data_IF_641847269986
#
_entry.id   IF_641847269986
#
_cell.length_a   1.000
_cell.length_b   1.000
_cell.length_c   1.000
_cell.angle_alpha   90.00
_cell.angle_beta   90.00
_cell.angle_gamma   90.00
#
_symmetry.space_group_name_H-M   'P 1'
#
loop_
_entity.id
_entity.type
_entity.pdbx_description
1 polymer ?
#
# COMPACT_ATOMS: atom_id res chain seq x y z
N UNK A 1 -17.20 -7.49 6.86
CA UNK A 1 -16.30 -6.95 7.92
C UNK A 1 -14.73 -6.90 7.22
N UNK A 2 -14.11 -6.35 7.01
CA UNK A 2 -12.59 -6.09 6.50
C UNK A 2 -11.63 -6.96 7.67
N UNK A 3 -10.91 -6.98 6.67
CA UNK A 3 -9.88 -8.19 7.42
C UNK A 3 -8.75 -7.40 8.61
N UNK A 4 -8.18 -7.82 9.49
CA UNK A 4 -7.55 -7.39 10.55
C UNK A 4 -6.50 -7.04 9.58
N UNK A 5 -5.46 -5.85 10.19
CA UNK A 5 -4.19 -5.60 9.84
C UNK A 5 -3.25 -6.49 9.94
N UNK A 6 -2.29 -6.78 9.49
CA UNK A 6 -1.08 -7.30 9.58
C UNK A 6 0.40 -6.89 9.17
N UNK A 7 0.18 -5.19 9.89
CA UNK A 7 1.44 -4.48 9.99
C UNK A 7 0.38 -3.27 11.30
N UNK A 8 1.68 -2.97 12.28
CA UNK A 8 0.84 -2.00 13.23
C UNK A 8 0.47 -0.39 12.21
N UNK A 9 -0.70 -0.39 13.46
CA UNK A 9 -2.07 0.07 12.86
C UNK A 9 -1.54 1.99 13.04
N UNK A 10 -0.91 1.90 13.89
CA UNK A 10 -0.22 3.60 14.21
C UNK A 10 0.61 3.91 12.81
N UNK A 11 1.29 3.03 12.27
CA UNK A 11 2.06 3.23 10.92
C UNK A 11 0.72 3.78 10.14
N UNK A 12 -0.10 2.63 9.57
CA UNK A 12 -0.92 3.10 8.74
C UNK A 12 -1.56 4.71 8.84
N UNK A 13 -2.12 5.18 10.10
CA UNK A 13 -2.66 6.55 10.30
C UNK A 13 -1.40 7.31 9.87
N UNK A 14 -0.37 7.05 10.01
CA UNK A 14 0.95 7.80 9.69
C UNK A 14 0.90 8.39 8.40
N UNK A 15 0.77 6.92 7.24
CA UNK A 15 1.25 7.14 6.11
C UNK A 15 0.38 6.71 5.18
N UNK A 16 -1.40 6.86 6.03
CA UNK A 16 -2.06 6.39 4.42
C UNK A 16 -2.62 7.55 4.02
N UNK A 17 -3.48 7.58 3.12
CA UNK A 17 -3.95 8.85 2.04
C UNK A 17 -4.53 10.13 3.02
N UNK A 18 -3.46 11.43 2.35
CA UNK A 18 -4.02 12.43 3.16
C UNK A 18 -3.47 13.13 3.87
N UNK A 19 -2.32 12.05 4.85
CA UNK A 19 -1.07 12.35 5.82
C UNK A 19 -0.16 13.17 5.23
N UNK A 20 0.84 14.30 5.87
CA UNK A 20 2.02 14.64 5.53
C UNK A 20 2.90 14.35 6.41
N UNK A 21 4.68 14.40 5.67
CA UNK A 21 5.84 14.47 6.68
C UNK A 21 5.44 15.17 7.99
N UNK A 22 5.11 15.07 9.24
CA UNK A 22 5.33 15.54 10.32
C UNK A 22 6.27 15.17 11.46
N UNK A 23 7.11 14.16 10.99
CA UNK A 23 8.18 14.23 12.23
C UNK A 23 9.91 13.56 11.11
N UNK A 24 10.81 13.28 11.46
CA UNK A 24 12.68 12.70 10.80
C UNK A 24 11.69 11.34 11.34
N UNK A 25 11.57 10.59 10.34
CA UNK A 25 11.76 8.81 10.08
C UNK A 25 13.43 8.38 10.00
N UNK A 26 13.30 7.54 11.50
CA UNK A 26 14.77 7.24 12.08
C UNK A 26 15.41 5.77 11.29
N UNK A 27 15.94 5.22 10.58
CA UNK A 27 16.76 4.22 9.87
C UNK A 27 15.94 2.79 10.53
N UNK A 28 15.56 2.69 12.18
CA UNK A 28 14.93 2.00 12.61
C UNK A 28 13.65 1.63 11.88
N UNK A 29 12.99 2.92 12.13
CA UNK A 29 11.76 2.82 11.08
C UNK A 29 11.88 2.57 9.61
N UNK A 30 12.63 3.04 9.31
CA UNK A 30 12.72 2.73 7.82
C UNK A 30 12.89 0.92 7.44
N UNK A 31 14.41 0.75 7.94
CA UNK A 31 14.09 -0.94 8.21
C UNK A 31 13.17 -1.58 8.60
N UNK A 32 12.02 -1.44 10.09
CA UNK A 32 10.50 -1.99 10.14
C UNK A 32 9.84 -1.89 8.79
N UNK A 33 9.88 -0.18 7.68
CA UNK A 33 9.00 -0.51 7.00
C UNK A 33 8.97 -1.09 5.54
N UNK A 34 10.70 -1.61 5.00
CA UNK A 34 11.15 -2.35 4.13
C UNK A 34 10.36 -3.87 4.86
N UNK A 35 10.97 -4.21 5.96
CA UNK A 35 10.81 -5.11 6.39
C UNK A 35 9.19 -5.75 5.51
N UNK A 36 8.15 -4.98 6.35
CA UNK A 36 6.33 -4.90 5.81
C UNK A 36 6.29 -4.75 4.44
N UNK A 37 6.90 -4.17 4.00
CA UNK A 37 6.97 -4.19 2.42
C UNK A 37 6.91 -6.06 1.49
N UNK A 38 7.72 -6.56 1.98
CA UNK A 38 7.86 -7.26 1.84
C UNK A 38 7.47 -8.47 2.53
N UNK A 39 6.94 -8.38 3.78
CA UNK A 39 6.25 -9.94 4.37
C UNK A 39 4.96 -9.79 4.08
N UNK A 40 4.08 -8.59 3.63
CA UNK A 40 2.85 -8.07 3.16
C UNK A 40 2.72 -8.86 2.22
N UNK A 41 3.91 -8.74 0.90
CA UNK A 41 3.36 -9.43 -0.37
C UNK A 41 3.42 -10.72 0.23
N UNK A 42 4.07 -11.64 0.86
CA UNK A 42 4.02 -13.17 1.49
C UNK A 42 2.85 -13.40 1.77
N UNK A 43 1.94 -12.13 2.66
CA UNK A 43 1.28 -12.85 3.13
C UNK A 43 -0.44 -12.59 2.00
N UNK A 44 0.05 -11.82 1.57
CA UNK A 44 -1.33 -11.40 -0.09
C UNK A 44 -0.79 -12.82 -0.58
N UNK A 45 -0.02 -13.55 -0.82
CA UNK A 45 0.01 -14.72 -1.49
C UNK A 45 -0.54 -15.84 -0.88
N UNK A 46 -0.58 -15.67 0.58
CA UNK A 46 -1.05 -16.89 1.20
C UNK A 46 -2.51 -16.38 1.13
N UNK A 47 -2.97 -15.69 1.54
CA UNK A 47 -4.60 -15.22 1.71
C UNK A 47 -5.41 -15.33 0.09
N UNK A 48 -4.69 -15.34 -1.08
CA UNK A 48 -4.97 -15.59 -1.89
C UNK A 48 -5.13 -17.13 -2.22
N UNK A 49 -4.53 -18.06 -1.79
CA UNK A 49 -4.51 -18.95 -2.07
C UNK A 49 -5.79 -19.78 -1.35
N UNK A 50 -5.41 -18.81 -0.25
CA UNK A 50 -7.04 -19.66 1.27
C UNK A 50 -7.94 -18.67 0.54
N UNK A 51 -8.56 -18.68 -0.69
CA UNK A 51 -9.68 -17.81 -1.21
C UNK A 51 -10.10 -16.75 0.08
N UNK A 52 -9.72 -16.10 1.05
CA UNK A 52 -9.65 -14.91 1.50
C UNK A 52 -10.32 -13.71 1.39
N UNK A 53 -10.62 -13.41 -0.36
CA UNK A 53 -10.79 -12.47 -1.34
C UNK A 53 -12.29 -12.75 -2.27
N UNK A 54 -12.27 -14.17 -2.25
CA UNK A 54 -13.55 -14.53 -2.98
C UNK A 54 -14.96 -13.94 -2.79
N UNK A 55 -14.96 -13.10 -1.30
CA UNK A 55 -16.03 -12.17 -1.65
C UNK A 55 -15.58 -10.87 -1.47
N UNK A 56 -14.62 -10.54 -2.35
CA UNK A 56 -14.18 -9.13 -2.50
C UNK A 56 -15.92 -7.78 -2.57
N UNK A 57 -15.57 -7.12 -1.59
CA UNK A 57 -16.78 -6.00 -1.76
C UNK A 57 -15.84 -4.64 -2.99
N UNK A 58 -16.27 -4.13 -4.07
CA UNK A 58 -16.17 -3.18 -4.90
C UNK A 58 -15.88 -2.26 -4.34
N UNK A 59 -14.53 -1.78 -4.71
CA UNK A 59 -13.59 -0.52 -3.99
C UNK A 59 -13.08 1.11 -4.58
N UNK A 60 -14.41 1.48 -5.45
CA UNK A 60 -13.94 3.02 -5.89
C UNK A 60 -12.87 3.68 -5.43
N UNK A 61 -11.87 4.07 -5.95
CA UNK A 61 -10.51 4.50 -6.01
C UNK A 61 -10.93 6.34 -6.28
N UNK A 62 -10.61 6.74 -4.46
CA UNK A 62 -11.25 8.40 -4.62
C UNK A 62 -9.79 9.09 -5.03
N UNK A 63 -8.84 8.65 -5.31
CA UNK A 63 -7.70 9.41 -6.20
C UNK A 63 -7.68 8.88 -7.91
N UNK A 64 -8.26 8.36 -8.64
CA UNK A 64 -8.59 8.51 -9.98
C UNK A 64 -10.38 7.76 -9.95
N UNK A 65 -10.83 9.36 -10.57
CA UNK A 65 -11.96 9.73 -10.78
C UNK A 65 -12.55 8.48 -11.50
N UNK A 66 -13.67 7.61 -10.88
CA UNK A 66 -14.67 6.82 -12.22
C UNK A 66 -13.62 4.96 -12.22
N UNK A 67 -12.27 5.41 -11.43
CA UNK A 67 -11.90 3.72 -11.26
C UNK A 67 -12.54 3.04 -10.16
N UNK A 68 -13.25 2.13 -10.34
CA UNK A 68 -13.72 0.87 -9.47
C UNK A 68 -13.23 0.19 -9.82
N UNK A 69 -12.41 -0.79 -8.95
CA UNK A 69 -11.98 -2.04 -8.34
C UNK A 69 -12.81 -3.07 -8.18
N UNK A 70 -13.55 -4.12 -8.82
CA UNK A 70 -14.62 -4.86 -8.89
C UNK A 70 -14.19 -6.27 -8.14
N UNK A 71 -13.06 -6.65 -8.19
CA UNK A 71 -12.37 -7.82 -7.70
C UNK A 71 -11.14 -7.74 -7.54
N UNK A 72 -10.51 -9.19 -6.88
CA UNK A 72 -9.02 -8.84 -6.56
C UNK A 72 -8.37 -8.73 -7.42
N UNK A 73 -8.13 -9.34 -8.72
CA UNK A 73 -7.52 -9.30 -9.77
C UNK A 73 -7.18 -7.66 -9.92
N UNK A 74 -8.26 -7.01 -10.22
CA UNK A 74 -8.31 -5.59 -10.51
C UNK A 74 -7.42 -4.86 -9.40
N UNK A 75 -7.61 -5.25 -8.07
CA UNK A 75 -6.69 -4.48 -6.76
C UNK A 75 -5.44 -4.83 -7.16
N UNK A 76 -4.81 -6.24 -7.60
CA UNK A 76 -3.65 -6.68 -7.50
C UNK A 76 -3.31 -5.72 -8.97
N UNK A 77 -3.88 -5.93 -10.17
CA UNK A 77 -3.26 -5.36 -11.59
C UNK A 77 -2.84 -3.32 -11.03
N UNK A 78 -3.91 -3.19 -10.23
CA UNK A 78 -4.05 -1.55 -9.56
C UNK A 78 -2.97 -1.85 -8.67
N UNK A 79 -2.33 -2.26 -8.15
CA UNK A 79 -0.90 -2.10 -7.00
C UNK A 79 0.27 -1.73 -7.10
N UNK A 80 0.21 -2.59 -8.65
CA UNK A 80 1.84 -2.21 -9.44
C UNK A 80 1.65 -1.49 -10.21
N UNK A 81 0.55 -1.14 -10.69
CA UNK A 81 0.95 0.34 -11.16
C UNK A 81 1.03 1.40 -10.38
N UNK A 82 0.00 1.57 -9.20
CA UNK A 82 0.75 2.37 -8.16
C UNK A 82 1.69 2.56 -7.78
N UNK A 83 2.49 1.47 -7.32
CA UNK A 83 3.47 1.24 -6.68
C UNK A 83 4.94 2.31 -7.97
N UNK A 84 4.70 1.66 -8.87
CA UNK A 84 5.33 2.43 -10.25
C UNK A 84 5.18 3.64 -10.13
N UNK A 85 4.06 4.21 -9.97
CA UNK A 85 4.03 5.97 -9.81
C UNK A 85 4.78 6.26 -8.65
N UNK A 86 4.82 5.49 -7.29
CA UNK A 86 4.88 6.11 -6.52
C UNK A 86 6.71 6.26 -6.49
N UNK A 87 6.95 5.14 -7.11
CA UNK A 87 8.52 4.92 -7.47
C UNK A 87 9.33 6.61 -8.17
N UNK A 88 8.46 6.26 -9.29
CA UNK A 88 8.86 7.54 -9.77
C UNK A 88 8.67 9.13 -9.69
N UNK A 89 7.64 9.15 -8.73
CA UNK A 89 7.44 10.35 -7.57
C UNK A 89 8.61 10.14 -6.79
N UNK A 90 9.04 9.37 -5.74
CA UNK A 90 10.56 9.58 -4.74
C UNK A 90 12.21 9.54 -5.90
N UNK A 91 11.83 9.14 -7.05
CA UNK A 91 13.22 9.26 -7.85
C UNK A 91 12.95 11.09 -8.39
N UNK A 92 11.80 11.69 -8.51
CA UNK A 92 11.53 12.86 -8.70
C UNK A 92 11.86 13.62 -7.82
N UNK A 93 11.35 13.61 -6.60
CA UNK A 93 11.77 14.18 -5.70
C UNK A 93 13.30 13.88 -5.40
N UNK A 94 13.60 12.67 -5.26
CA UNK A 94 15.24 12.54 -5.00
C UNK A 94 16.64 13.30 -5.62
N UNK A 95 15.66 13.82 -7.15
CA UNK A 95 16.52 14.82 -7.90
C UNK A 95 16.84 16.35 -7.37
N UNK A 96 15.84 16.74 -6.37
CA UNK A 96 15.83 17.64 -5.57
C UNK A 96 16.72 17.82 -4.35
N UNK A 97 16.97 16.61 -4.12
CA UNK A 97 17.75 16.54 -2.86
C UNK A 97 18.97 16.50 -3.50
N UNK A 98 20.21 17.57 -3.00
CA UNK A 98 21.67 17.17 -3.35
C UNK A 98 22.16 16.27 -2.38
#
# INVERSE_FOLDING_TARGET
>A
AGQKFVINEELIDRYKNGSKPENYISEEEINLLKGYMLSTINQLEIDLKNGWFDNYTPYTISTYAGLTLENVNDALTFIVSHDALHYGCSISLKRLVK
#
